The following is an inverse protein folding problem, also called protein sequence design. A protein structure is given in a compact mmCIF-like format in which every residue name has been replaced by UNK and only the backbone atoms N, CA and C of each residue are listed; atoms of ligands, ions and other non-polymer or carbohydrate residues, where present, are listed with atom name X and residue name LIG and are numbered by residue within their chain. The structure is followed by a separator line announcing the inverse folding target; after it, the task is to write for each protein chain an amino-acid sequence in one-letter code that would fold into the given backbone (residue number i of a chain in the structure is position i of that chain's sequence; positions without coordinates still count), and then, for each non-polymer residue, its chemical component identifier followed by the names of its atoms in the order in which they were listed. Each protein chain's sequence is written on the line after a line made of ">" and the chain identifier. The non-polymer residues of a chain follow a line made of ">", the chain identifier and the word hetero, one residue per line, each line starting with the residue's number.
data_IF_493259303565
#
_entry.id   IF_493259303565
#
_cell.length_a   1.000
_cell.length_b   1.000
_cell.length_c   1.000
_cell.angle_alpha   90.00
_cell.angle_beta   90.00
_cell.angle_gamma   90.00
#
_symmetry.space_group_name_H-M   'P 1'
#
loop_
_entity.id
_entity.type
_entity.pdbx_description
1 polymer ?
#
# COMPACT_ATOMS: atom_id res chain seq x y z
N UNK A 1 -8.53 32.79 -2.06
CA UNK A 1 -9.36 31.99 -2.59
C UNK A 1 -8.91 30.91 -3.04
N UNK A 2 -9.58 30.06 -3.08
CA UNK A 2 -9.24 28.98 -3.36
C UNK A 2 -8.58 28.51 -4.82
N UNK A 3 -7.30 27.97 -4.91
CA UNK A 3 -6.67 28.24 -6.35
C UNK A 3 -7.70 27.49 -7.22
N UNK A 4 -8.30 28.20 -8.56
CA UNK A 4 -8.59 27.27 -9.73
C UNK A 4 -8.36 26.23 -10.14
N UNK A 5 -7.57 25.55 -10.03
CA UNK A 5 -6.38 24.40 -10.53
C UNK A 5 -6.23 23.45 -8.95
N UNK A 6 -7.17 22.11 -9.48
CA UNK A 6 -6.65 21.01 -8.30
C UNK A 6 -5.62 19.77 -8.77
N UNK A 7 -4.92 19.74 -8.15
CA UNK A 7 -3.88 18.39 -9.09
C UNK A 7 -3.22 18.01 -7.56
N UNK A 8 -4.05 16.71 -7.51
CA UNK A 8 -3.98 15.69 -6.39
C UNK A 8 -3.13 14.61 -6.91
N UNK A 9 -1.73 15.03 -6.46
CA UNK A 9 -0.72 14.13 -6.49
C UNK A 9 -0.20 13.19 -5.15
N UNK A 10 -1.56 13.00 -3.83
CA UNK A 10 -1.42 12.11 -2.79
C UNK A 10 -2.08 11.31 -2.77
N UNK A 11 -2.22 10.56 -4.55
CA UNK A 11 -3.12 9.22 -4.38
C UNK A 11 -2.69 7.71 -3.57
N UNK A 12 -1.14 7.82 -3.10
CA UNK A 12 -0.76 6.79 -2.07
C UNK A 12 -1.18 6.96 -0.85
N UNK A 13 -1.99 8.17 -0.36
CA UNK A 13 -2.32 8.76 0.82
C UNK A 13 -3.83 7.75 0.48
N UNK A 14 -4.32 8.30 -0.41
CA UNK A 14 -5.62 8.10 -1.24
C UNK A 14 -6.43 8.06 -2.18
N UNK A 15 -6.98 7.69 -2.85
CA UNK A 15 -7.83 7.91 -3.65
C UNK A 15 -8.88 8.25 -3.83
N UNK A 16 -9.44 9.31 -5.13
CA UNK A 16 -11.18 9.51 -5.54
C UNK A 16 -11.89 8.32 -5.11
N UNK A 17 -12.87 7.99 -4.94
CA UNK A 17 -13.44 7.14 -5.39
C UNK A 17 -14.29 7.23 -7.01
N UNK A 18 -14.47 6.63 -8.43
CA UNK A 18 -14.61 6.39 -9.31
C UNK A 18 -15.92 6.74 -9.65
N UNK A 19 -16.77 7.30 -10.28
CA UNK A 19 -17.94 7.51 -10.70
C UNK A 19 -19.19 6.49 -11.01
N UNK A 20 -18.44 5.41 -11.11
CA UNK A 20 -18.72 4.10 -11.12
C UNK A 20 -18.72 3.58 -10.12
N UNK A 21 -18.10 3.14 -9.04
CA UNK A 21 -17.68 3.18 -7.37
C UNK A 21 -19.14 3.88 -7.27
N UNK A 22 -19.27 5.35 -7.23
CA UNK A 22 -20.09 5.50 -6.39
C UNK A 22 -21.73 5.71 -6.68
N UNK A 23 -21.58 5.11 -8.26
CA UNK A 23 -23.24 5.27 -8.45
C UNK A 23 -23.05 3.36 -8.14
N UNK A 24 -22.01 2.55 -8.09
CA UNK A 24 -22.53 0.88 -7.64
C UNK A 24 -22.77 1.12 -5.75
N UNK A 25 -22.24 1.85 -5.47
CA UNK A 25 -22.71 1.70 -3.92
C UNK A 25 -24.06 2.53 -3.75
N UNK A 26 -24.36 3.44 -4.28
CA UNK A 26 -25.51 4.20 -3.66
C UNK A 26 -26.80 3.42 -4.46
N UNK A 27 -27.02 2.37 -5.43
CA UNK A 27 -27.54 1.10 -5.67
C UNK A 27 -27.54 0.03 -4.50
N UNK A 28 -26.46 -0.43 -4.21
CA UNK A 28 -26.89 -1.14 -2.90
C UNK A 28 -27.75 -0.55 -1.68
N UNK A 29 -27.20 0.87 -1.25
CA UNK A 29 -27.52 1.68 -0.37
C UNK A 29 -29.29 1.89 -0.39
N UNK A 30 -29.71 1.80 -1.50
CA UNK A 30 -31.01 2.07 -1.96
C UNK A 30 -32.38 1.12 -2.50
N UNK A 31 -31.01 -0.20 -2.65
CA UNK A 31 -31.96 -0.77 -3.87
C UNK A 31 -31.89 -2.33 -2.84
N UNK A 32 -30.67 -2.83 -2.77
CA UNK A 32 -29.73 -3.91 -2.24
C UNK A 32 -29.46 -4.17 -0.58
N UNK A 33 -29.88 -3.02 0.16
CA UNK A 33 -29.55 -2.67 1.89
C UNK A 33 -30.04 -3.96 2.55
N UNK A 34 -30.56 -5.09 2.11
CA UNK A 34 -30.75 -6.14 2.97
C UNK A 34 -29.36 -6.99 3.66
N UNK A 35 -29.47 -7.32 4.96
CA UNK A 35 -28.49 -7.92 5.36
C UNK A 35 -28.50 -9.29 4.55
N UNK A 36 -27.55 -9.58 3.88
CA UNK A 36 -26.50 -10.62 3.41
C UNK A 36 -26.99 -11.92 3.91
N UNK A 37 -26.72 -12.09 5.89
CA UNK A 37 -27.04 -13.52 5.86
C UNK A 37 -28.53 -13.97 5.95
N UNK A 38 -29.40 -13.14 5.83
CA UNK A 38 -31.09 -13.62 5.82
C UNK A 38 -31.46 -14.54 4.41
N UNK A 39 -32.56 -15.18 4.65
CA UNK A 39 -33.27 -16.37 3.94
C UNK A 39 -34.24 -15.61 3.03
N UNK A 40 -34.31 -14.81 3.22
CA UNK A 40 -34.94 -13.71 1.89
C UNK A 40 -34.45 -13.68 0.82
N UNK A 41 -35.20 -13.82 -0.22
CA UNK A 41 -35.00 -13.12 -1.60
C UNK A 41 -34.40 -11.59 -1.75
N UNK A 42 -34.42 -10.38 -1.33
CA UNK A 42 -33.76 -9.54 -1.29
C UNK A 42 -32.01 -9.60 -0.58
N UNK A 43 -32.33 -10.05 0.75
CA UNK A 43 -30.82 -10.58 1.13
C UNK A 43 -29.99 -11.41 0.14
N UNK A 44 -30.45 -12.92 -0.56
CA UNK A 44 -29.64 -13.42 -1.19
C UNK A 44 -29.47 -12.74 -2.62
N UNK A 45 -30.05 -11.45 -2.85
CA UNK A 45 -29.45 -10.49 -3.82
C UNK A 45 -28.55 -9.66 -3.38
N UNK A 46 -28.53 -9.25 -1.97
CA UNK A 46 -27.29 -8.29 -1.61
C UNK A 46 -25.86 -9.76 -1.49
N UNK A 47 -26.21 -10.97 -1.18
CA UNK A 47 -25.22 -11.79 -0.95
C UNK A 47 -24.47 -12.33 -2.41
N UNK A 48 -25.38 -12.64 -3.30
CA UNK A 48 -24.85 -12.29 -4.75
C UNK A 48 -24.00 -11.04 -5.29
N UNK A 49 -24.67 -9.96 -4.84
CA UNK A 49 -23.55 -9.28 -5.40
C UNK A 49 -22.02 -9.17 -4.29
N UNK A 50 -22.10 -9.49 -3.52
CA UNK A 50 -20.82 -9.78 -2.39
C UNK A 50 -20.05 -10.91 -2.65
N UNK A 51 -20.48 -11.90 -3.23
CA UNK A 51 -19.85 -13.22 -4.30
C UNK A 51 -19.11 -12.64 -5.51
N UNK A 52 -19.92 -11.85 -6.22
CA UNK A 52 -19.24 -11.50 -7.64
C UNK A 52 -18.23 -10.10 -7.25
N UNK A 53 -18.12 -9.56 -6.70
CA UNK A 53 -17.15 -8.15 -5.97
C UNK A 53 -16.10 -10.17 -5.57
N UNK A 54 -16.19 -10.67 -4.77
CA UNK A 54 -14.97 -11.49 -4.37
C UNK A 54 -14.59 -12.42 -5.45
N UNK A 55 -15.29 -12.59 -6.08
CA UNK A 55 -14.68 -13.12 -7.19
C UNK A 55 -14.20 -12.74 -8.44
N UNK A 56 -14.14 -11.38 -8.09
CA UNK A 56 -13.78 -9.91 -9.10
C UNK A 56 -11.71 -9.85 -8.86
N UNK A 57 -12.28 -9.51 -7.24
CA UNK A 57 -11.39 -9.38 -6.96
C UNK A 57 -10.12 -10.39 -6.37
N UNK A 58 -10.22 -12.08 -6.24
CA UNK A 58 -9.50 -12.92 -6.76
C UNK A 58 -8.81 -13.46 -7.92
N UNK A 59 -10.02 -13.05 -9.23
CA UNK A 59 -9.49 -12.92 -10.45
C UNK A 59 -8.13 -11.88 -10.71
N UNK A 60 -8.40 -10.53 -10.20
CA UNK A 60 -7.61 -9.77 -10.51
C UNK A 60 -6.03 -9.77 -9.60
N UNK A 61 -6.21 -10.62 -8.52
CA UNK A 61 -4.91 -11.24 -7.93
C UNK A 61 -4.55 -12.44 -8.03
N UNK A 62 -4.98 -12.99 -9.39
CA UNK A 62 -4.87 -14.63 -9.83
C UNK A 62 -4.73 -15.37 -8.66
N UNK A 63 -5.92 -15.53 -8.15
CA UNK A 63 -6.08 -15.91 -6.78
C UNK A 63 -7.38 -17.05 -6.90
N UNK A 64 -7.55 -17.52 -8.15
CA UNK A 64 -8.64 -18.87 -8.10
C UNK A 64 -8.55 -19.24 -7.42
N UNK A 65 -9.75 -20.53 -6.88
CA UNK A 65 -9.42 -21.16 -5.90
C UNK A 65 -8.63 -21.14 -4.95
N UNK A 66 -8.45 -19.89 -4.14
CA UNK A 66 -8.13 -19.50 -2.61
C UNK A 66 -9.33 -19.02 -1.76
N UNK A 67 -8.69 -18.09 -0.50
CA UNK A 67 -9.92 -17.58 -0.22
C UNK A 67 -9.56 -16.03 -0.31
N UNK A 68 -10.94 -14.72 -0.12
CA UNK A 68 -11.01 -13.78 -0.12
C UNK A 68 -11.99 -13.53 1.31
N UNK A 69 -11.11 -13.00 2.28
CA UNK A 69 -12.15 -12.36 3.49
C UNK A 69 -12.05 -11.09 3.35
N UNK A 70 -13.39 -10.25 3.99
CA UNK A 70 -13.14 -8.44 3.51
C UNK A 70 -12.87 -8.11 4.83
N UNK A 71 -12.50 -7.21 4.77
CA UNK A 71 -11.82 -6.45 5.84
C UNK A 71 -12.32 -4.77 6.15
N UNK A 72 -12.45 -4.19 6.91
CA UNK A 72 -12.21 -2.86 6.91
C UNK A 72 -11.20 -1.85 6.18
N UNK A 73 -10.25 -2.77 5.72
CA UNK A 73 -9.23 -1.74 5.40
C UNK A 73 -7.87 -2.32 4.93
N UNK A 74 -6.98 -2.23 4.79
CA UNK A 74 -5.58 -2.97 4.66
C UNK A 74 -5.10 -3.51 5.96
N UNK A 75 -5.23 -2.04 6.84
CA UNK A 75 -4.46 -2.34 7.94
C UNK A 75 -5.30 -3.72 9.31
N UNK A 76 -6.59 -4.00 8.67
CA UNK A 76 -7.08 -4.94 9.38
C UNK A 76 -6.88 -6.39 8.59
N UNK A 77 -7.04 -6.24 7.65
CA UNK A 77 -6.66 -7.40 6.48
C UNK A 77 -4.72 -7.94 7.47
N UNK A 78 -3.96 -6.77 7.46
CA UNK A 78 -2.59 -7.15 7.71
C UNK A 78 -2.57 -7.85 9.41
N UNK A 79 -3.15 -7.37 10.49
CA UNK A 79 -3.60 -7.66 11.72
C UNK A 79 -3.81 -8.85 11.58
N UNK A 80 -5.13 -9.34 11.35
CA UNK A 80 -5.65 -10.82 10.86
C UNK A 80 -4.75 -11.87 9.96
N UNK A 81 -4.04 -11.03 8.84
CA UNK A 81 -2.92 -12.18 8.88
C UNK A 81 -1.96 -12.25 9.37
N UNK A 82 -1.00 -11.45 10.31
CA UNK A 82 -0.05 -11.78 11.22
C UNK A 82 -0.62 -12.42 12.44
N UNK A 83 -1.24 -11.49 13.22
CA UNK A 83 -1.76 -12.08 14.42
C UNK A 83 -2.85 -13.47 14.33
N UNK A 84 -3.64 -13.37 14.00
CA UNK A 84 -4.44 -14.00 13.29
C UNK A 84 -3.34 -15.79 13.36
N UNK A 85 -2.78 -15.74 12.10
CA UNK A 85 -1.80 -16.78 11.85
C UNK A 85 -0.54 -17.04 13.44
N UNK A 86 -0.39 -16.51 13.78
CA UNK A 86 0.46 -16.31 15.32
C UNK A 86 -0.03 -16.70 16.02
N UNK A 87 -1.49 -16.91 16.53
CA UNK A 87 -2.35 -18.02 16.92
C UNK A 87 -2.39 -19.30 16.76
N UNK A 88 -2.09 -19.79 15.61
CA UNK A 88 -2.10 -21.09 14.95
C UNK A 88 -0.87 -21.78 15.49
N UNK A 89 0.19 -20.73 15.62
CA UNK A 89 1.52 -21.71 15.80
C UNK A 89 2.05 -21.97 17.00
N UNK A 90 1.96 -23.35 17.26
CA UNK A 90 2.22 -24.23 18.35
C UNK A 90 3.08 -23.85 19.42
N UNK A 91 4.55 -23.14 18.68
CA UNK A 91 5.60 -22.96 19.67
C UNK A 91 5.94 -21.54 19.10
N UNK A 92 6.91 -20.54 19.98
CA UNK A 92 7.15 -19.38 19.34
C UNK A 92 8.53 -19.71 18.73
N UNK A 93 8.43 -18.49 17.72
CA UNK A 93 9.76 -18.60 16.89
C UNK A 93 10.14 -17.30 16.42
N UNK A 94 10.99 -17.07 15.54
CA UNK A 94 11.26 -15.98 14.77
C UNK A 94 10.26 -15.20 14.09
N UNK A 95 10.02 -14.24 13.66
CA UNK A 95 8.56 -13.38 13.32
C UNK A 95 9.98 -11.89 12.44
N UNK A 96 10.29 -12.31 11.32
CA UNK A 96 10.82 -11.67 10.31
C UNK A 96 10.11 -10.33 10.00
N UNK A 97 10.01 -8.87 10.19
CA UNK A 97 9.26 -8.33 9.56
C UNK A 97 10.19 -7.14 8.68
N UNK A 98 9.51 -6.79 7.54
CA UNK A 98 10.45 -5.88 6.68
C UNK A 98 10.56 -4.73 7.74
N UNK A 99 11.71 -4.11 7.30
CA UNK A 99 11.96 -2.86 8.26
C UNK A 99 11.31 -1.51 7.30
N UNK A 100 10.96 -1.43 5.85
CA UNK A 100 10.31 -0.28 5.51
C UNK A 100 8.78 -0.69 5.66
N UNK A 101 8.01 -1.65 6.30
CA UNK A 101 6.65 -1.45 6.47
C UNK A 101 5.78 -0.48 6.84
N UNK A 102 4.79 -0.42 6.36
CA UNK A 102 3.23 0.16 6.70
C UNK A 102 3.74 0.08 8.01
N UNK A 103 3.33 0.98 9.08
CA UNK A 103 2.83 1.19 10.19
C UNK A 103 1.89 0.17 10.51
N UNK A 104 0.77 -0.70 10.21
CA UNK A 104 -0.08 -1.91 10.16
C UNK A 104 0.58 -2.53 10.55
N UNK A 105 1.61 -2.94 10.35
CA UNK A 105 2.75 -4.47 10.28
C UNK A 105 3.52 -4.07 11.39
N UNK A 106 4.60 -3.00 11.50
CA UNK A 106 5.58 -2.82 12.20
C UNK A 106 4.92 -2.79 13.55
N UNK A 107 3.69 -1.73 13.70
CA UNK A 107 3.47 -2.07 15.02
C UNK A 107 2.31 -3.22 15.98
N UNK A 108 2.83 -4.32 14.70
CA UNK A 108 2.15 -5.74 15.86
C UNK A 108 3.51 -6.23 15.91
N UNK A 109 4.38 -5.51 16.05
CA UNK A 109 5.69 -6.00 16.48
C UNK A 109 5.51 -6.72 18.14
N UNK A 110 5.29 -5.31 18.91
CA UNK A 110 5.30 -5.16 20.35
C UNK A 110 3.67 -6.51 20.85
N UNK A 111 2.69 -6.48 20.16
CA UNK A 111 2.04 -7.95 20.39
C UNK A 111 2.60 -9.07 19.87
N UNK A 112 3.24 -9.38 18.87
CA UNK A 112 3.86 -10.76 18.31
C UNK A 112 5.04 -10.47 19.84
N UNK A 113 5.51 -9.87 20.57
CA UNK A 113 6.22 -10.54 21.03
C UNK A 113 6.09 -10.36 22.47
N UNK A 114 4.48 -10.36 23.00
CA UNK A 114 3.57 -10.63 23.74
C UNK A 114 3.21 -12.04 24.09
N UNK A 115 3.06 -12.51 22.34
CA UNK A 115 2.71 -13.91 21.95
C UNK A 115 3.76 -14.82 22.24
N UNK A 116 5.19 -14.26 22.77
CA UNK A 116 6.42 -15.18 22.92
C UNK A 116 7.23 -15.38 21.69
N UNK A 117 6.92 -14.68 20.61
CA UNK A 117 7.73 -14.38 19.52
C UNK A 117 9.23 -13.73 19.82
N UNK A 118 10.26 -14.00 18.85
CA UNK A 118 11.57 -13.11 18.95
C UNK A 118 10.95 -12.76 17.29
N UNK A 119 10.97 -10.90 17.57
CA UNK A 119 10.88 -9.79 16.23
C UNK A 119 12.11 -9.28 15.87
N UNK A 120 12.28 -9.84 14.62
CA UNK A 120 13.53 -9.02 14.03
C UNK A 120 13.51 -8.87 12.52
N UNK A 121 14.40 -7.32 12.19
CA UNK A 121 13.69 -6.78 10.79
C UNK A 121 14.66 -7.31 9.89
N UNK A 122 13.85 -7.29 8.55
CA UNK A 122 15.06 -7.72 7.32
C UNK A 122 15.67 -6.26 7.19
N UNK A 123 16.48 -5.68 6.85
CA UNK A 123 16.65 -4.53 6.41
C UNK A 123 16.60 -4.36 4.68
N UNK A 124 16.79 -3.05 4.29
CA UNK A 124 16.65 -2.44 3.14
C UNK A 124 18.17 -2.14 2.30
N UNK A 125 18.80 -1.91 0.98
CA UNK A 125 19.55 -1.55 0.45
C UNK A 125 19.30 -0.12 0.38
N UNK A 126 20.19 1.05 0.10
CA UNK A 126 19.97 2.43 -0.81
C UNK A 126 18.58 2.69 -1.62
N UNK A 127 18.32 1.44 -2.47
CA UNK A 127 16.42 1.49 -3.23
C UNK A 127 15.78 1.32 -2.48
N UNK A 128 15.71 0.89 -1.11
CA UNK A 128 14.49 0.67 0.07
C UNK A 128 13.84 -0.74 -1.14
N UNK A 129 14.96 -1.57 -1.50
CA UNK A 129 14.43 -3.21 -1.74
C UNK A 129 14.90 -3.99 -0.79
N UNK A 130 14.37 -5.36 -0.40
CA UNK A 130 14.99 -6.11 0.58
C UNK A 130 16.64 -6.79 0.22
N UNK A 131 17.33 -6.41 1.13
CA UNK A 131 18.78 -6.73 1.20
C UNK A 131 18.37 -8.43 1.20
N UNK A 132 18.39 -9.16 0.12
CA UNK A 132 18.46 -10.57 0.01
C UNK A 132 19.69 -11.51 0.52
N UNK A 133 20.88 -10.64 0.65
CA UNK A 133 21.86 -11.31 1.36
C UNK A 133 21.75 -11.36 3.06
N UNK A 134 20.91 -10.28 3.46
CA UNK A 134 20.94 -10.38 4.81
C UNK A 134 19.84 -10.67 5.09
N UNK A 135 19.12 -11.14 4.67
CA UNK A 135 17.77 -12.09 4.43
C UNK A 135 18.23 -13.26 4.90
N UNK A 136 18.85 -13.97 3.83
CA UNK A 136 19.23 -15.27 3.76
C UNK A 136 19.83 -15.37 5.10
N UNK A 137 21.12 -14.70 5.33
CA UNK A 137 21.87 -15.18 6.84
C UNK A 137 21.02 -14.95 7.96
N UNK A 138 19.71 -14.44 8.35
CA UNK A 138 18.70 -14.26 8.91
C UNK A 138 17.53 -15.96 8.58
N UNK A 139 17.44 -16.58 7.96
CA UNK A 139 16.35 -17.19 7.82
C UNK A 139 17.07 -18.70 8.09
N UNK A 140 16.22 -19.38 8.76
CA UNK A 140 16.19 -20.74 9.72
C UNK A 140 14.92 -21.20 10.40
N UNK A 141 15.34 -22.83 10.27
CA UNK A 141 13.89 -23.35 10.75
C UNK A 141 13.48 -23.16 11.92
N UNK A 142 13.75 -21.72 12.79
CA UNK A 142 12.76 -21.40 13.86
C UNK A 142 12.12 -20.30 13.34
N UNK A 143 12.52 -19.43 11.97
CA UNK A 143 11.44 -18.80 11.20
C UNK A 143 10.18 -18.94 11.10
N UNK A 144 8.71 -18.51 11.79
CA UNK A 144 7.38 -18.47 11.67
C UNK A 144 6.93 -18.05 10.90
N UNK A 145 7.04 -16.62 10.54
CA UNK A 145 6.55 -15.86 9.51
C UNK A 145 7.51 -14.74 9.47
N UNK A 146 7.59 -14.21 8.02
CA UNK A 146 8.01 -13.16 7.15
C UNK A 146 6.91 -12.25 6.74
N UNK A 147 7.18 -11.00 6.75
CA UNK A 147 6.35 -9.79 6.33
C UNK A 147 7.10 -9.04 5.33
N UNK A 148 6.42 -8.94 4.40
CA UNK A 148 7.16 -7.69 3.35
C UNK A 148 5.60 -7.24 2.57
N UNK A 149 6.06 -5.88 2.47
CA UNK A 149 5.19 -4.98 1.61
C UNK A 149 5.65 -5.62 -0.31
N UNK A 150 4.63 -4.94 -0.93
CA UNK A 150 4.67 -5.55 -2.40
C UNK A 150 5.53 -4.14 -3.42
N UNK A 151 4.84 -3.02 -2.71
CA UNK A 151 5.58 -1.96 -2.99
C UNK A 151 5.96 -0.56 -1.68
N UNK A 152 6.72 -0.36 -1.55
CA UNK A 152 6.99 0.66 -0.84
C UNK A 152 5.97 1.85 -1.06
N UNK A 153 5.23 2.54 -0.30
CA UNK A 153 4.23 3.65 0.46
C UNK A 153 4.97 5.02 -0.23
N UNK A 154 6.45 5.15 0.19
CA UNK A 154 6.79 5.97 0.50
C UNK A 154 7.72 6.48 -0.88
N UNK A 155 8.57 5.42 -1.19
CA UNK A 155 9.84 5.56 -2.05
C UNK A 155 9.35 4.76 -3.50
N UNK A 156 8.31 4.00 -3.66
CA UNK A 156 8.25 2.92 -4.70
C UNK A 156 8.97 1.96 -4.66
N UNK A 157 9.73 1.39 -4.08
CA UNK A 157 10.34 0.30 -4.29
C UNK A 157 9.45 -1.26 -4.33
N UNK A 158 9.57 -2.05 -5.34
CA UNK A 158 8.89 -3.13 -5.38
C UNK A 158 10.13 -3.71 -4.91
N UNK A 159 9.38 -5.29 -4.03
CA UNK A 159 9.70 -5.91 -3.38
C UNK A 159 10.44 -7.42 -4.17
N UNK A 160 11.26 -8.13 -4.25
CA UNK A 160 11.64 -9.02 -5.16
C UNK A 160 10.99 -10.50 -4.56
N UNK A 161 9.85 -10.53 -4.22
CA UNK A 161 8.83 -11.42 -3.57
C UNK A 161 9.30 -12.60 -3.56
N UNK A 162 9.56 -12.98 -4.86
CA UNK A 162 9.51 -14.53 -5.76
C UNK A 162 11.23 -14.69 -5.04
N UNK A 163 12.07 -14.08 -5.25
CA UNK A 163 13.89 -14.38 -4.48
C UNK A 163 13.13 -14.80 -3.23
N UNK A 164 12.28 -13.82 -2.05
CA UNK A 164 11.86 -14.10 -0.71
C UNK A 164 11.54 -15.29 -1.21
N UNK A 165 10.65 -16.08 -1.68
CA UNK A 165 10.19 -17.28 -1.45
C UNK A 165 10.66 -18.30 -1.80
N UNK A 166 11.78 -18.47 -2.28
CA UNK A 166 12.59 -19.38 -2.93
C UNK A 166 13.97 -19.61 -1.84
N UNK A 167 14.29 -18.36 -1.21
CA UNK A 167 14.62 -18.28 -0.23
C UNK A 167 14.26 -18.84 0.60
N UNK A 168 13.20 -18.45 1.15
CA UNK A 168 12.29 -19.36 2.44
C UNK A 168 12.33 -20.66 2.23
N UNK A 169 11.94 -21.44 1.18
CA UNK A 169 11.29 -22.34 0.65
C UNK A 169 13.05 -23.81 0.83
N UNK A 170 14.01 -22.99 0.55
CA UNK A 170 15.20 -23.56 0.86
C UNK A 170 15.76 -23.44 2.64
N UNK A 171 15.38 -22.54 3.14
CA UNK A 171 16.13 -22.17 4.42
C UNK A 171 15.10 -22.18 5.86
N UNK A 172 13.88 -21.59 5.41
CA UNK A 172 12.76 -22.22 6.24
C UNK A 172 11.38 -22.21 5.72
N UNK A 173 11.18 -23.32 5.12
CA UNK A 173 10.60 -23.70 4.36
C UNK A 173 8.43 -23.87 5.36
N UNK A 174 8.95 -24.12 6.51
CA UNK A 174 7.79 -23.70 7.64
C UNK A 174 7.11 -22.33 7.51
N UNK A 175 8.17 -21.54 7.74
CA UNK A 175 7.54 -20.25 7.84
C UNK A 175 6.57 -19.61 6.92
N UNK A 176 5.62 -18.83 6.83
CA UNK A 176 4.63 -18.05 6.44
C UNK A 176 5.33 -16.82 6.04
N UNK A 177 4.52 -16.47 4.52
CA UNK A 177 4.90 -15.24 3.99
C UNK A 177 3.71 -14.39 3.58
N UNK A 178 3.64 -13.53 4.52
CA UNK A 178 2.51 -12.18 4.25
C UNK A 178 2.58 -11.03 3.27
N UNK A 179 2.04 -10.93 2.82
CA UNK A 179 2.63 -9.90 1.73
C UNK A 179 1.35 -8.52 1.73
N UNK A 180 2.15 -7.51 2.45
CA UNK A 180 0.84 -6.14 2.20
C UNK A 180 1.00 -5.99 0.80
N UNK A 181 0.21 -6.46 0.46
CA UNK A 181 -0.17 -5.93 -1.36
C UNK A 181 -0.74 -4.29 -1.39
N UNK A 182 -1.13 -3.29 -0.06
CA UNK A 182 -2.23 -2.46 -0.50
C UNK A 182 -1.58 -1.02 -1.79
N UNK A 183 -0.74 -0.96 -1.40
CA UNK A 183 0.21 -0.55 -2.99
C UNK A 183 0.47 -1.32 -4.04
N UNK A 184 0.57 -2.20 -4.05
CA UNK A 184 0.59 -3.15 -5.33
C UNK A 184 -0.47 -3.87 -6.16
N UNK A 185 -1.08 -3.98 -5.44
CA UNK A 185 -2.79 -4.36 -6.05
C UNK A 185 -3.36 -3.45 -7.11
N UNK A 186 -3.19 -4.26 -8.06
CA UNK A 186 -3.51 -3.64 -9.18
C UNK A 186 -2.65 -2.32 -10.24
N UNK A 187 -1.69 -2.05 -9.98
CA UNK A 187 -0.70 -1.20 -10.03
C UNK A 187 0.95 -1.66 -10.66
N UNK A 188 1.17 -2.75 -9.75
CA UNK A 188 2.30 -4.00 -10.20
C UNK A 188 1.94 -5.45 -10.43
N UNK A 189 2.21 -5.92 -11.86
CA UNK A 189 1.73 -7.47 -11.68
C UNK A 189 2.64 -8.50 -10.80
N UNK A 190 0.92 -9.02 -10.41
CA UNK A 190 1.21 -9.70 -9.03
C UNK A 190 0.62 -10.97 -9.46
N UNK A 191 0.66 -12.19 -9.22
CA UNK A 191 -0.24 -13.59 -9.45
C UNK A 191 0.09 -14.60 -7.90
N UNK A 192 -0.95 -13.95 -6.98
CA UNK A 192 -0.84 -14.96 -6.15
C UNK A 192 -0.50 -16.41 -5.58
N UNK A 193 -1.49 -16.97 -7.26
CA UNK A 193 -2.20 -17.98 -7.10
C UNK A 193 -0.18 -19.37 -7.67
N UNK A 194 0.56 -18.30 -8.56
CA UNK A 194 1.82 -18.60 -9.08
C UNK A 194 2.95 -18.30 -7.80
N UNK A 195 2.46 -17.62 -6.94
CA UNK A 195 3.46 -17.09 -5.83
C UNK A 195 3.81 -18.29 -4.78
N UNK A 196 5.03 -18.30 -3.96
CA UNK A 196 4.90 -18.84 -2.66
C UNK A 196 4.19 -18.53 -1.72
N UNK A 197 3.29 -17.27 -1.67
CA UNK A 197 3.33 -16.26 -0.63
C UNK A 197 1.78 -17.07 0.27
N UNK A 198 1.51 -16.98 1.21
CA UNK A 198 0.30 -17.39 2.31
C UNK A 198 -1.00 -16.76 2.31
N UNK A 199 -0.46 -15.62 2.43
CA UNK A 199 -1.66 -14.27 2.90
C UNK A 199 -1.05 -13.24 1.89
N UNK A 200 -2.16 -12.23 1.69
CA UNK A 200 -2.00 -11.13 0.70
C UNK A 200 -3.19 -9.95 0.78
N UNK A 201 -2.84 -8.77 1.69
CA UNK A 201 -3.68 -7.74 2.22
C UNK A 201 -3.78 -6.94 0.61
N UNK A 202 -4.72 -6.30 1.02
CA UNK A 202 -5.35 -5.09 -0.14
C UNK A 202 -6.37 -4.12 0.36
N UNK A 203 -6.34 -2.86 -0.27
CA UNK A 203 -7.61 -1.70 0.20
C UNK A 203 -7.91 -1.20 -1.10
N UNK A 204 -9.12 -1.16 -0.48
CA UNK A 204 -10.29 -0.53 -1.91
C UNK A 204 -9.84 1.38 -2.31
N UNK A 205 -9.65 1.82 -1.35
CA UNK A 205 -9.30 3.15 -1.22
C UNK A 205 -7.71 3.43 -1.91
N UNK A 206 -7.08 2.76 -2.27
CA UNK A 206 -6.07 2.80 -2.94
C UNK A 206 -6.07 2.56 -4.40
N UNK A 207 -7.16 2.13 -5.27
CA UNK A 207 -7.63 1.60 -6.66
C UNK A 207 -8.98 2.39 -6.79
N UNK A 208 -9.26 3.68 -6.37
CA UNK A 208 -10.22 4.19 -6.77
C UNK A 208 -11.66 4.04 -6.28
N UNK A 209 -11.43 2.66 -5.30
CA UNK A 209 -12.87 2.14 -4.42
C UNK A 209 -13.06 3.12 -3.28
N UNK A 210 -14.08 2.75 -2.17
CA UNK A 210 -13.94 3.74 -1.24
C UNK A 210 -13.41 3.01 -0.22
N UNK A 211 -12.94 4.14 0.97
CA UNK A 211 -12.37 3.55 2.44
C UNK A 211 -13.71 2.97 3.16
N UNK A 212 -12.90 1.95 4.21
CA UNK A 212 -13.70 1.12 5.05
C UNK A 212 -13.86 0.30 4.84
N UNK A 213 -13.22 -0.54 3.67
CA UNK A 213 -13.32 -2.08 2.91
C UNK A 213 -12.35 -2.41 1.93
N UNK A 214 -11.00 -3.35 2.54
CA UNK A 214 -10.66 -3.96 1.58
C UNK A 214 -10.25 -5.80 1.86
N UNK A 215 -9.48 -6.52 1.65
CA UNK A 215 -9.44 -7.73 1.40
C UNK A 215 -8.16 -8.53 1.91
N UNK A 216 -8.49 -9.45 2.40
CA UNK A 216 -6.94 -10.63 3.40
C UNK A 216 -7.19 -11.86 1.84
N UNK A 217 -6.98 -12.23 1.00
CA UNK A 217 -6.73 -13.37 0.53
C UNK A 217 -5.74 -14.25 1.07
N UNK A 218 -6.23 -15.68 1.81
CA UNK A 218 -5.60 -16.65 2.11
C UNK A 218 -5.53 -17.50 1.22
N UNK A 219 -4.24 -18.30 1.12
CA UNK A 219 -3.66 -19.32 0.08
C UNK A 219 -4.70 -20.77 0.81
N UNK A 220 -4.84 -21.01 -0.22
CA UNK A 220 -6.10 -22.75 0.43
C UNK A 220 -5.24 -23.82 1.48
N UNK A 221 -5.88 -23.98 2.51
CA UNK A 221 -5.26 -24.21 3.43
C UNK A 221 -4.00 -23.74 4.65
N UNK A 222 -4.12 -23.11 4.26
CA UNK A 222 -3.60 -21.70 5.01
C UNK A 222 -4.67 -21.38 6.17
N UNK A 223 -4.38 -21.34 7.32
CA UNK A 223 -5.12 -21.29 8.28
C UNK A 223 -4.88 -19.87 8.94
N UNK A 224 -5.60 -19.01 9.67
CA UNK A 224 -5.79 -17.89 10.53
C UNK A 224 -6.61 -17.94 11.54
N UNK A 225 -6.64 -17.47 12.94
CA UNK A 225 -7.58 -17.75 13.78
C UNK A 225 -7.49 -16.44 14.01
N UNK A 226 -9.32 -16.16 14.28
CA UNK A 226 -10.06 -14.98 14.12
C UNK A 226 -9.78 -13.83 15.56
N UNK A 227 -9.69 -12.85 15.35
CA UNK A 227 -9.05 -11.48 16.29
C UNK A 227 -10.03 -10.66 16.41
N UNK A 228 -11.63 -10.94 15.12
CA UNK A 228 -12.68 -9.98 15.54
C UNK A 228 -13.88 -11.21 15.69
N UNK A 229 -14.46 -11.26 16.90
CA UNK A 229 -15.36 -12.67 16.96
C UNK A 229 -16.60 -11.63 17.00
N UNK A 230 -17.45 -12.63 17.08
CA UNK A 230 -18.74 -12.46 16.68
C UNK A 230 -20.03 -13.55 15.87
N UNK A 231 -20.62 -12.78 15.07
CA UNK A 231 -21.73 -13.83 14.70
C UNK A 231 -21.32 -14.95 13.30
N UNK A 232 -19.66 -14.65 13.55
CA UNK A 232 -18.99 -15.96 12.64
C UNK A 232 -18.80 -15.99 10.51
N UNK A 233 -19.88 -14.53 10.61
CA UNK A 233 -18.98 -13.71 9.18
C UNK A 233 -17.88 -13.93 8.61
N UNK A 234 -17.78 -13.83 7.14
CA UNK A 234 -16.76 -14.10 6.22
C UNK A 234 -15.70 -15.42 6.81
N UNK A 235 -16.68 -16.79 7.29
CA UNK A 235 -16.51 -17.72 7.11
C UNK A 235 -15.67 -17.78 9.03
N UNK A 236 -15.81 -17.44 9.58
CA UNK A 236 -15.73 -17.06 11.10
C UNK A 236 -14.23 -16.16 11.23
N UNK A 237 -13.51 -15.97 10.31
CA UNK A 237 -12.23 -15.43 10.19
C UNK A 237 -12.40 -13.82 11.04
N UNK A 238 -13.48 -12.81 10.70
CA UNK A 238 -13.82 -11.83 10.67
C UNK A 238 -15.10 -11.25 10.77
N UNK A 239 -15.73 -11.85 12.32
CA UNK A 239 -17.13 -11.77 12.35
C UNK A 239 -17.43 -9.83 12.10
N UNK A 240 -18.88 -9.78 12.14
CA UNK A 240 -19.92 -8.56 12.10
C UNK A 240 -20.21 -8.24 10.66
N UNK A 241 -21.60 -8.00 10.76
CA UNK A 241 -22.24 -7.36 9.33
C UNK A 241 -21.34 -7.13 7.99
N UNK A 242 -21.77 -7.46 7.27
CA UNK A 242 -20.58 -7.07 6.07
C UNK A 242 -21.08 -5.88 5.86
N UNK A 243 -19.69 -5.27 5.52
CA UNK A 243 -20.56 -4.11 4.32
C UNK A 243 -20.55 -4.08 2.91
N UNK A 244 -21.96 -4.42 2.63
CA UNK A 244 -22.25 -4.61 1.46
C UNK A 244 -22.12 -3.76 0.14
N UNK A 245 -22.26 -2.25 0.84
CA UNK A 245 -21.93 -1.22 -0.31
C UNK A 245 -20.44 -1.06 -0.28
N UNK A 246 -19.63 -1.21 0.48
CA UNK A 246 -18.48 -1.39 0.37
C UNK A 246 -17.60 -2.16 -0.36
N UNK A 247 -18.10 -3.49 -0.32
CA UNK A 247 -17.72 -4.29 -1.04
C UNK A 247 -17.88 -4.32 -2.84
N UNK A 248 -19.36 -4.29 -2.73
CA UNK A 248 -19.58 -4.00 -4.31
C UNK A 248 -19.19 -3.04 -5.11
N UNK A 249 -18.55 -1.73 -4.10
CA UNK A 249 -17.52 -0.66 -4.98
C UNK A 249 -16.47 -1.06 -4.82
N UNK A 250 -15.64 -1.89 -3.93
CA UNK A 250 -14.43 -2.70 -4.14
C UNK A 250 -14.38 -3.39 -5.30
N UNK A 251 -15.71 -4.57 -5.92
CA UNK A 251 -15.50 -5.10 -7.42
C UNK A 251 -15.57 -4.31 -8.26
N UNK A 252 -16.40 -3.07 -7.98
CA UNK A 252 -16.41 -2.01 -9.37
C UNK A 252 -14.95 -1.94 -9.51
N UNK A 253 -14.75 -0.83 -8.32
CA UNK A 253 -13.11 -0.22 -8.75
C UNK A 253 -12.09 -1.50 -9.24
N UNK A 254 -12.00 -2.56 -9.09
CA UNK A 254 -11.58 -3.51 -9.46
C UNK A 254 -11.76 -4.17 -10.74
N UNK A 255 -13.27 -3.34 -11.18
CA UNK A 255 -13.68 -3.86 -12.63
C UNK A 255 -13.13 -3.07 -13.43
N UNK A 256 -13.05 -2.17 -12.78
CA UNK A 256 -12.94 -0.23 -13.58
C UNK A 256 -11.47 0.07 -13.88
N UNK A 257 -10.75 -0.32 -13.16
CA UNK A 257 -9.24 -0.49 -12.96
C UNK A 257 -8.81 -0.49 -14.81
N UNK A 258 -8.03 0.61 -14.84
CA UNK A 258 -7.48 1.11 -16.30
C UNK A 258 -6.24 -0.35 -16.90
N UNK A 259 -6.44 -0.98 -17.64
CA UNK A 259 -4.89 -2.18 -17.56
C UNK A 259 -4.00 -1.34 -17.99
N UNK A 260 -3.90 0.16 -18.87
CA UNK A 260 -3.09 0.38 -19.52
C UNK A 260 -2.75 1.89 -18.05
N UNK A 261 -3.21 1.98 -16.91
CA UNK A 261 -2.86 3.04 -16.75
C UNK A 261 -1.77 2.75 -15.77
N UNK A 262 -0.74 1.87 -15.55
CA UNK A 262 0.41 1.78 -15.40
C UNK A 262 1.66 2.11 -16.22
N UNK A 263 1.56 1.87 -17.41
CA UNK A 263 2.28 2.47 -18.50
C UNK A 263 1.97 3.70 -18.23
N UNK A 264 1.18 4.17 -18.21
CA UNK A 264 0.62 5.95 -18.48
C UNK A 264 1.38 6.84 -17.03
N UNK A 265 1.17 6.12 -15.30
CA UNK A 265 1.31 6.76 -14.52
C UNK A 265 3.29 6.58 -14.70
N UNK A 266 3.55 5.74 -15.31
CA UNK A 266 5.53 5.47 -15.33
C UNK A 266 5.46 6.67 -16.64
N UNK A 267 4.67 7.14 -17.29
CA UNK A 267 5.68 8.10 -18.73
C UNK A 267 5.30 9.42 -17.76
N UNK A 268 4.55 9.71 -17.44
CA UNK A 268 3.93 10.69 -16.47
C UNK A 268 4.95 11.39 -15.25
N UNK A 269 5.36 10.04 -14.18
CA UNK A 269 6.56 9.78 -13.67
C UNK A 269 7.76 10.76 -14.03
N UNK A 270 8.12 9.69 -14.99
CA UNK A 270 9.69 9.76 -16.22
C UNK A 270 9.80 11.67 -16.47
N UNK A 271 8.50 12.42 -16.99
CA UNK A 271 7.82 13.63 -17.16
C UNK A 271 8.18 14.42 -15.86
N UNK A 272 7.52 13.87 -15.09
CA UNK A 272 7.44 14.50 -13.41
C UNK A 272 9.05 14.74 -12.89
N UNK A 273 9.84 13.85 -13.01
CA UNK A 273 11.29 13.52 -12.45
C UNK A 273 12.22 14.51 -13.28
N UNK A 274 12.09 14.27 -14.79
CA UNK A 274 12.74 15.00 -15.28
C UNK A 274 12.10 16.60 -15.57
N UNK A 275 11.41 17.40 -15.58
CA UNK A 275 11.15 18.84 -14.92
C UNK A 275 11.68 19.32 -13.99
N UNK A 276 11.27 18.45 -12.99
CA UNK A 276 11.74 18.76 -11.24
C UNK A 276 13.81 18.70 -11.75
N UNK A 277 14.03 17.88 -12.07
CA UNK A 277 15.54 18.14 -12.45
C UNK A 277 16.60 19.15 -13.16
N UNK A 278 15.43 19.46 -14.09
CA UNK A 278 15.51 21.06 -14.71
C UNK A 278 15.77 22.35 -14.24
N UNK A 279 14.52 21.71 -13.01
CA UNK A 279 14.05 23.25 -12.64
C UNK A 279 14.92 23.16 -11.21
N UNK A 280 15.25 22.14 -10.72
CA UNK A 280 15.81 22.06 -9.35
C UNK A 280 17.27 21.01 -9.54
N UNK A 281 18.36 21.63 -10.18
CA UNK A 281 19.76 21.05 -10.64
C UNK A 281 20.62 20.16 -9.44
N UNK A 282 20.10 20.45 -8.40
CA UNK A 282 20.65 19.83 -7.11
C UNK A 282 19.17 18.50 -6.33
N UNK A 283 17.73 18.02 -7.31
CA UNK A 283 17.32 17.64 -6.69
C UNK A 283 17.61 15.94 -6.86
N UNK A 284 17.35 15.00 -5.82
CA UNK A 284 17.83 13.86 -5.88
C UNK A 284 16.89 12.80 -5.67
N UNK A 285 16.63 11.85 -6.47
CA UNK A 285 15.83 10.73 -6.62
C UNK A 285 15.77 10.08 -5.34
N UNK A 286 14.81 9.25 -4.71
CA UNK A 286 15.03 8.29 -3.31
C UNK A 286 14.18 7.69 -3.68
N UNK A 287 14.70 5.84 -4.04
CA UNK A 287 14.29 4.55 -4.05
C UNK A 287 14.92 4.01 -5.90
N UNK A 288 14.22 3.89 -6.11
CA UNK A 288 14.88 2.75 -7.44
C UNK A 288 15.28 3.69 -8.73
N UNK A 289 15.76 3.48 -9.38
CA UNK A 289 16.38 4.59 -10.67
C UNK A 289 14.91 4.01 -11.56
N UNK A 290 14.18 5.11 -12.45
CA UNK A 290 13.37 5.11 -13.14
C UNK A 290 13.30 4.19 -13.95
N UNK A 291 14.11 3.18 -15.01
CA UNK A 291 14.44 2.14 -15.71
C UNK A 291 14.53 1.29 -14.68
N UNK A 292 14.97 1.32 -13.63
CA UNK A 292 14.78 -0.30 -12.48
C UNK A 292 13.58 -0.85 -12.52
N UNK A 293 13.79 -2.13 -12.52
CA UNK A 293 12.78 -2.80 -12.87
C UNK A 293 11.91 -3.22 -11.25
N UNK A 294 12.75 -2.72 -10.29
CA UNK A 294 12.20 -2.46 -8.86
C UNK A 294 11.46 -1.34 -8.79
N UNK A 295 11.18 -0.24 -9.40
CA UNK A 295 10.64 1.05 -9.97
C UNK A 295 9.41 0.81 -10.16
N UNK A 296 7.90 1.41 -8.96
CA UNK A 296 6.66 0.93 -9.25
C UNK A 296 6.45 2.87 -9.90
N UNK A 297 5.53 2.05 -10.80
CA UNK A 297 5.15 3.63 -11.46
C UNK A 297 4.58 4.66 -11.09
N UNK A 298 4.10 4.79 -10.23
CA UNK A 298 2.87 5.42 -8.98
C UNK A 298 3.81 6.21 -8.41
N UNK A 299 4.69 6.07 -7.57
CA UNK A 299 5.44 6.74 -6.63
C UNK A 299 6.52 7.40 -6.85
N UNK A 300 6.64 8.65 -6.64
CA UNK A 300 8.18 9.59 -6.92
C UNK A 300 8.50 9.77 -5.50
N UNK A 301 9.67 9.85 -4.91
CA UNK A 301 10.22 10.56 -3.40
C UNK A 301 11.62 11.11 -4.09
N UNK A 302 11.35 12.67 -3.95
CA UNK A 302 12.35 13.57 -4.58
C UNK A 302 12.94 14.24 -3.05
N UNK A 303 14.21 14.41 -2.78
CA UNK A 303 14.77 15.59 -1.55
C UNK A 303 15.04 16.70 -2.66
N UNK A 304 14.18 17.94 -2.33
CA UNK A 304 14.38 19.31 -2.74
C UNK A 304 15.40 20.00 -1.66
N UNK A 305 16.49 19.61 -1.54
CA UNK A 305 17.58 20.63 -0.53
C UNK A 305 17.94 21.68 -1.04
N UNK A 306 18.09 22.78 -0.82
CA UNK A 306 17.89 22.92 0.98
C UNK A 306 16.46 23.14 1.40
N UNK A 307 15.50 23.10 0.73
CA UNK A 307 14.14 23.70 0.98
C UNK A 307 13.13 22.34 1.94
N UNK A 308 13.05 23.03 2.77
CA UNK A 308 11.92 21.78 3.39
C UNK A 308 10.45 21.22 2.63
N UNK A 309 10.35 19.94 3.49
CA UNK A 309 9.48 19.58 2.56
C UNK A 309 8.01 19.75 2.73
N UNK A 310 7.57 20.10 4.42
CA UNK A 310 6.91 21.12 4.62
C UNK A 310 6.61 22.24 3.97
N UNK A 311 7.22 23.16 4.22
CA UNK A 311 7.68 24.75 3.23
C UNK A 311 7.21 24.37 2.04
N UNK A 312 7.60 23.67 0.90
CA UNK A 312 7.20 23.54 -0.37
C UNK A 312 5.70 22.79 -0.45
N UNK A 313 5.40 21.62 0.29
CA UNK A 313 3.99 21.22 0.48
C UNK A 313 3.08 22.75 0.52
N UNK A 314 3.11 23.49 1.85
CA UNK A 314 2.15 24.79 1.64
C UNK A 314 2.21 25.39 1.16
N UNK A 315 3.66 25.69 -0.05
CA UNK A 315 3.79 26.54 -1.31
C UNK A 315 3.19 25.86 -2.05
N UNK A 316 3.27 24.75 -2.87
CA UNK A 316 2.39 23.79 -3.72
C UNK A 316 0.78 23.86 -3.00
N UNK A 317 0.55 23.71 -2.07
CA UNK A 317 -1.34 23.53 -1.55
C UNK A 317 -1.72 24.91 -2.24
N UNK A 318 -0.67 26.09 -1.64
CA UNK A 318 -1.15 27.29 -2.26
C UNK A 318 -1.39 27.38 -3.97
N UNK A 319 -0.98 27.19 -4.56
CA UNK A 319 -1.11 26.89 -6.23
C UNK A 319 -1.93 25.36 -6.47
N UNK A 320 -2.85 24.84 -5.40
CA UNK A 320 -4.18 23.88 -5.64
C UNK A 320 -3.23 22.70 -6.06
N UNK A 321 -2.26 22.20 -5.71
CA UNK A 321 -1.02 21.54 -5.96
C UNK A 321 -1.26 20.41 -4.20
N UNK A 322 -1.45 18.93 -4.47
CA UNK A 322 -1.33 18.01 -3.34
C UNK A 322 -0.69 17.33 -2.96
N UNK A 323 0.19 17.61 -2.31
CA UNK A 323 1.47 16.33 -2.63
C UNK A 323 1.98 15.89 -0.77
N UNK A 324 2.93 15.35 -1.01
CA UNK A 324 2.82 14.56 0.71
C UNK A 324 4.35 14.90 0.87
N UNK A 325 4.59 15.43 2.58
CA UNK A 325 6.01 15.65 2.89
C UNK A 325 6.23 14.33 3.62
N UNK A 326 7.19 12.83 3.54
CA UNK A 326 7.24 12.43 4.12
C UNK A 326 5.91 11.15 4.63
N UNK A 327 6.03 10.81 6.27
CA UNK A 327 5.10 9.68 6.53
C UNK A 327 3.90 10.96 7.20
N UNK A 328 3.10 10.97 5.90
CA UNK A 328 2.01 11.82 6.69
C UNK A 328 1.09 11.04 7.74
N UNK A 329 1.56 9.74 8.59
CA UNK A 329 0.35 9.28 9.85
C UNK A 329 0.58 9.84 10.86
N UNK A 330 1.52 10.61 11.20
CA UNK A 330 1.94 11.74 12.11
C UNK A 330 1.52 12.98 12.54
N UNK A 331 0.17 13.70 12.58
CA UNK A 331 -0.32 14.59 12.34
C UNK A 331 0.20 16.02 13.55
N UNK A 332 0.79 15.14 14.58
CA UNK A 332 1.45 15.82 15.56
C UNK A 332 2.88 15.35 16.12
N UNK A 333 3.23 14.95 15.81
CA UNK A 333 5.07 15.19 16.01
C UNK A 333 5.32 14.64 14.49
N UNK A 334 6.69 16.07 14.06
CA UNK A 334 7.47 15.78 12.99
C UNK A 334 8.46 14.07 13.85
N UNK A 335 7.95 13.14 12.90
CA UNK A 335 9.39 12.40 13.08
C UNK A 335 9.47 12.01 11.47
N UNK A 336 10.87 12.09 11.55
CA UNK A 336 11.75 11.61 10.35
C UNK A 336 11.41 10.08 9.75
N UNK A 337 11.05 10.63 8.47
CA UNK A 337 10.47 8.93 7.58
C UNK A 337 11.73 8.04 7.98
N UNK A 338 10.75 6.76 8.58
CA UNK A 338 11.87 5.97 8.75
C UNK A 338 12.02 4.96 7.89
N UNK A 339 11.39 5.16 6.59
CA UNK A 339 11.83 4.33 5.26
C UNK A 339 13.16 4.63 4.87
N UNK A 340 13.48 6.54 4.57
CA UNK A 340 14.21 7.22 3.95
C UNK A 340 15.48 6.85 5.05
N UNK A 341 15.64 6.78 6.51
CA UNK A 341 16.12 6.69 7.43
C UNK A 341 16.68 5.18 7.56
N UNK A 342 16.00 4.12 6.68
CA UNK A 342 16.37 3.00 6.54
C UNK A 342 16.98 2.49 5.64
N UNK A 343 16.88 3.28 4.56
CA UNK A 343 17.59 3.60 2.86
C UNK A 343 19.11 4.27 3.28
N UNK A 344 19.19 5.15 4.36
CA UNK A 344 20.49 5.85 4.93
C UNK A 344 20.59 6.90 4.44
N UNK A 345 19.09 7.91 4.20
CA UNK A 345 19.31 9.49 4.27
C UNK A 345 19.53 9.56 5.85
N UNK A 346 20.14 11.00 5.32
CA UNK A 346 20.24 12.22 7.07
C UNK A 346 18.85 12.51 6.91
N UNK A 347 18.90 13.08 8.48
CA UNK A 347 17.44 13.89 8.89
C UNK A 347 17.49 14.32 8.45
N UNK A 348 18.40 15.76 7.39
CA UNK A 348 18.16 16.65 6.85
C UNK A 348 17.74 16.53 5.67
N UNK A 349 18.44 15.48 5.19
CA UNK A 349 17.96 14.78 3.48
C UNK A 349 16.13 14.37 3.76
N UNK A 350 16.19 13.47 4.13
CA UNK A 350 14.94 13.46 3.97
C UNK A 350 13.92 14.52 4.63
N UNK A 351 13.86 15.21 5.55
CA UNK A 351 13.24 16.75 5.76
C UNK A 351 13.22 17.51 4.32
N UNK A 352 14.18 17.07 3.85
CA UNK A 352 13.82 17.63 2.40
C UNK A 352 13.14 17.16 1.53
N UNK A 353 12.44 15.80 1.55
CA UNK A 353 11.89 14.88 0.89
C UNK A 353 10.37 15.02 0.58
N UNK A 354 10.03 15.32 -0.20
CA UNK A 354 8.77 15.30 -1.18
C UNK A 354 8.02 13.85 -1.83
N UNK A 355 7.17 13.70 -1.35
CA UNK A 355 6.32 12.55 -2.28
C UNK A 355 5.38 12.69 -3.23
N UNK A 356 5.33 12.34 -4.45
CA UNK A 356 4.38 12.63 -5.79
C UNK A 356 3.75 10.69 -5.57
N UNK A 357 2.55 10.88 -5.68
CA UNK A 357 1.78 9.81 -6.10
C UNK A 357 0.65 9.97 -7.08
N UNK A 358 0.79 9.08 -8.06
CA UNK A 358 -0.12 9.05 -9.77
C UNK A 358 -0.80 8.30 -9.41
N UNK A 359 -2.15 8.76 -10.10
CA UNK A 359 -3.17 7.93 -10.26
C UNK A 359 -3.79 7.56 -11.58
N UNK A 360 -3.94 6.88 -12.78
CA UNK A 360 -4.81 6.61 -14.30
C UNK A 360 -5.37 8.22 -14.39
N UNK A 361 -5.68 9.07 -13.89
CA UNK A 361 -6.53 10.21 -14.26
C UNK A 361 -5.83 11.48 -14.09
N UNK A 362 -4.52 11.50 -13.84
CA UNK A 362 -3.85 12.50 -13.24
C UNK A 362 -3.04 12.80 -15.20
N UNK A 363 -3.29 13.88 -15.54
CA UNK A 363 -2.90 14.49 -16.78
C UNK A 363 -1.74 14.88 -17.19
N UNK A 364 -1.07 15.07 -18.36
CA UNK A 364 0.38 15.87 -18.51
C UNK A 364 0.19 17.08 -17.85
N UNK A 365 -0.45 18.20 -18.47
CA UNK A 365 -1.04 19.36 -17.99
C UNK A 365 -0.81 19.90 -16.42
N UNK A 366 -1.17 18.49 -15.82
CA UNK A 366 -1.20 18.63 -14.29
C UNK A 366 0.60 18.45 -14.02
N UNK A 367 1.14 17.59 -14.18
CA UNK A 367 2.46 17.41 -14.38
C UNK A 367 3.57 18.74 -14.76
N UNK A 368 3.18 19.55 -15.77
CA UNK A 368 3.69 20.37 -16.32
C UNK A 368 3.40 21.62 -15.80
N UNK A 369 2.40 21.91 -14.61
CA UNK A 369 1.87 22.60 -13.93
C UNK A 369 2.73 22.82 -12.41
N UNK A 370 2.90 21.54 -12.28
CA UNK A 370 3.17 20.87 -11.03
C UNK A 370 4.89 21.36 -11.27
N UNK A 371 5.54 21.14 -12.39
CA UNK A 371 7.07 21.30 -12.67
C UNK A 371 7.19 22.68 -12.57
N UNK A 372 6.59 23.58 -13.15
CA UNK A 372 6.89 25.01 -13.41
C UNK A 372 6.76 25.69 -12.00
N UNK A 373 5.35 25.54 -10.82
CA UNK A 373 5.09 25.47 -9.30
C UNK A 373 6.50 25.40 -8.66
N UNK A 374 7.02 23.98 -8.69
CA UNK A 374 8.36 23.46 -8.03
C UNK A 374 9.41 24.58 -8.53
N UNK A 375 9.85 24.94 -9.78
CA UNK A 375 10.65 25.76 -10.14
C UNK A 375 10.65 27.14 -9.20
N UNK A 376 9.26 27.91 -9.33
CA UNK A 376 9.38 28.89 -9.14
C UNK A 376 9.37 28.98 -7.55
N UNK A 377 8.80 27.93 -6.63
CA UNK A 377 8.82 27.88 -5.19
C UNK A 377 9.85 27.77 -4.37
N UNK A 378 10.91 26.68 -5.62
CA UNK A 378 12.17 26.27 -4.91
C UNK A 378 13.03 27.66 -5.11
N UNK A 379 12.93 28.09 -6.06
CA UNK A 379 14.01 29.31 -6.55
C UNK A 379 13.92 30.55 -5.45
N UNK A 380 12.55 31.03 -4.94
CA UNK A 380 11.93 31.82 -3.86
C UNK A 380 12.43 31.15 -2.58
N UNK A 381 12.10 30.01 -2.26
CA UNK A 381 12.32 29.41 -0.82
C UNK A 381 14.01 29.52 -0.48
N UNK A 382 14.33 28.88 -1.41
CA UNK A 382 16.18 28.15 -1.24
C UNK A 382 17.14 29.54 -0.96
N UNK A 383 16.27 30.88 -1.02
CA UNK A 383 16.95 32.65 -0.37
C UNK A 383 17.01 32.64 0.97
N UNK A 384 15.52 31.98 1.49
CA UNK A 384 15.67 32.17 2.68
C UNK A 384 15.94 31.08 3.65
N UNK A 385 16.64 30.03 3.68
CA UNK A 385 17.26 28.96 4.37
C UNK A 385 18.69 29.45 4.40
N UNK A 386 18.55 29.48 5.87
CA UNK A 386 19.75 30.23 6.89
C UNK A 386 21.05 28.71 6.42
N UNK A 387 21.98 29.56 5.94
CA UNK A 387 23.02 28.71 6.41
C UNK A 387 23.50 28.52 7.50
#
# INVERSE_FOLDING_TARGET
>A
MMPNRNVYLDNSATTRPSDAVVSAMLRVLTENWHNPSALYQPAMQAEKLMTAARESCLKAAGAAGHTLVFTAGGTEADNIAILGYLRTVKKPGRVLLFSVEHPAVLNCAQEIARMGHKVEHIPVDKRGVCDLTKLEAMLGEDVCLITLMQVNNEVGAIQPIDEVCKLRDRLAPRAAIHVDGVQGFLRVPFHFGKSGVQSYAFSAHKIHGSKGVGGLILRKGHRVAPIVFGGGQEGGIRSGTENVPGIVGMGEAVRTYPAEGCAHMMALKQRLFAGIREAVPGAKLNGPELDDPACAPHILNVTLAPVRSQTMLFALEGEGIYVSAGSACGAHKQKVSSVLTAMGLTNAEADCALRFSLCPDVTEADIDYTIECIGKHYNMLKAFVRR
#
